data_IF_095707058618
#
_entry.id   IF_095707058618
#
_cell.length_a   1.000
_cell.length_b   1.000
_cell.length_c   1.000
_cell.angle_alpha   90.00
_cell.angle_beta   90.00
_cell.angle_gamma   90.00
#
_symmetry.space_group_name_H-M   'P 1'
#
loop_
_entity.id
_entity.type
_entity.pdbx_description
1 polymer ?
#
# COMPACT_ATOMS: atom_id res chain seq x y z
N UNK A 1 7.61 15.10 35.30
CA UNK A 1 6.71 16.29 35.22
C UNK A 1 5.83 16.00 34.13
N UNK A 2 4.79 15.83 34.59
CA UNK A 2 3.67 16.12 33.84
C UNK A 2 3.36 17.18 32.56
N UNK A 3 3.41 16.74 31.48
CA UNK A 3 3.08 17.19 30.54
C UNK A 3 1.44 17.21 30.51
N UNK A 4 0.83 17.34 31.52
CA UNK A 4 -0.32 17.33 31.23
C UNK A 4 -1.17 18.50 30.34
N UNK A 5 -1.19 18.69 29.04
CA UNK A 5 -0.99 20.27 28.24
C UNK A 5 -2.82 20.04 28.52
N UNK A 6 -3.24 21.28 29.13
CA UNK A 6 -3.98 22.19 29.09
C UNK A 6 -5.14 22.41 27.89
N UNK A 7 -5.92 20.96 27.61
CA UNK A 7 -7.23 21.83 26.90
C UNK A 7 -8.19 22.46 27.50
N UNK A 8 -7.57 23.89 27.25
CA UNK A 8 -8.55 25.08 27.09
C UNK A 8 -8.94 25.33 26.04
N UNK A 9 -10.34 25.40 25.96
CA UNK A 9 -10.77 25.71 24.59
C UNK A 9 -10.29 27.62 24.15
N UNK A 10 -9.09 27.65 23.02
CA UNK A 10 -9.35 28.09 22.55
C UNK A 10 -9.47 28.37 21.14
N UNK A 11 -10.40 29.28 20.59
CA UNK A 11 -11.23 29.10 19.49
C UNK A 11 -10.85 30.13 19.20
N UNK A 12 -10.05 30.66 18.63
CA UNK A 12 -9.06 32.27 18.27
C UNK A 12 -7.92 31.85 17.39
N UNK A 13 -8.22 30.55 16.70
CA UNK A 13 -6.98 30.63 15.64
C UNK A 13 -6.94 30.84 14.51
N UNK A 14 -5.87 31.51 14.20
CA UNK A 14 -5.63 32.64 12.97
C UNK A 14 -3.77 32.23 11.96
N UNK A 15 -4.40 31.83 11.03
CA UNK A 15 -2.61 31.78 10.55
C UNK A 15 -2.79 32.33 9.02
N UNK A 16 -1.60 32.40 8.87
CA UNK A 16 -1.35 32.16 6.96
C UNK A 16 -0.67 31.30 6.58
N UNK A 17 -0.54 30.78 5.29
CA UNK A 17 0.00 30.01 5.26
C UNK A 17 0.17 29.85 3.26
N UNK A 18 0.94 29.08 2.32
CA UNK A 18 1.14 28.93 1.31
C UNK A 18 -0.17 27.73 1.07
N UNK A 19 -0.90 28.28 -0.02
CA UNK A 19 -1.72 27.60 -0.50
C UNK A 19 -1.03 25.82 -0.79
N UNK A 20 -0.40 25.46 -1.77
CA UNK A 20 0.28 23.99 -2.29
C UNK A 20 0.10 23.06 -0.80
N UNK A 21 0.97 23.72 -0.22
CA UNK A 21 1.35 23.08 1.27
C UNK A 21 0.25 22.69 2.41
N UNK A 22 -0.84 23.91 2.19
CA UNK A 22 -1.80 23.63 2.82
C UNK A 22 -2.80 22.55 1.79
N UNK A 23 -2.78 23.10 0.47
CA UNK A 23 -3.73 21.44 0.10
C UNK A 23 -3.77 20.40 0.10
N UNK A 24 -1.65 20.32 -0.17
CA UNK A 24 -1.53 18.91 0.32
C UNK A 24 -1.85 18.17 1.36
N UNK A 25 -1.16 19.09 2.69
CA UNK A 25 -1.84 18.33 4.09
C UNK A 25 -2.91 18.06 4.05
N UNK A 26 -4.06 18.86 3.79
CA UNK A 26 -5.15 18.75 4.06
C UNK A 26 -5.90 17.61 3.20
N UNK A 27 -5.31 17.91 1.88
CA UNK A 27 -5.76 16.29 1.18
C UNK A 27 -5.39 15.22 1.91
N UNK A 28 -4.09 14.65 2.05
CA UNK A 28 -3.51 13.62 2.75
C UNK A 28 -4.40 13.27 3.82
N UNK A 29 -4.40 14.31 4.97
CA UNK A 29 -5.41 13.76 6.12
C UNK A 29 -6.78 13.37 5.85
N UNK A 30 -7.35 14.09 4.63
CA UNK A 30 -8.79 14.04 4.34
C UNK A 30 -9.09 12.27 3.40
N UNK A 31 -8.00 12.09 2.95
CA UNK A 31 -8.07 10.38 2.31
C UNK A 31 -8.14 9.34 3.21
N UNK A 32 -7.51 9.98 4.73
CA UNK A 32 -7.77 8.71 5.95
C UNK A 32 -8.62 8.69 6.57
N UNK A 33 -10.00 9.82 6.25
CA UNK A 33 -10.79 10.35 7.06
C UNK A 33 -12.10 9.12 6.66
N UNK A 34 -13.15 8.28 7.04
CA UNK A 34 -14.14 7.62 7.01
C UNK A 34 -14.84 8.39 6.07
N UNK A 35 -15.53 7.64 5.10
CA UNK A 35 -16.32 7.78 4.23
C UNK A 35 -17.98 8.14 4.39
N UNK A 36 -18.18 7.31 5.49
CA UNK A 36 -19.12 6.95 6.01
C UNK A 36 -18.83 6.77 8.04
N UNK A 37 -19.31 7.83 8.15
CA UNK A 37 -18.40 8.18 9.73
C UNK A 37 -19.56 7.32 10.85
N UNK A 38 -19.48 6.74 11.72
CA UNK A 38 -20.34 6.37 12.59
C UNK A 38 -21.01 7.46 13.86
N UNK A 39 -19.60 8.03 13.60
CA UNK A 39 -19.96 9.61 14.03
C UNK A 39 -20.03 11.09 13.48
N UNK A 40 -20.59 11.41 13.22
CA UNK A 40 -20.23 13.10 12.37
C UNK A 40 -19.15 13.90 12.77
N UNK A 41 -18.55 13.87 14.13
CA UNK A 41 -17.09 14.72 14.35
C UNK A 41 -16.42 14.03 13.82
N UNK A 42 -15.85 12.60 13.27
CA UNK A 42 -15.28 11.58 12.65
C UNK A 42 -14.74 12.49 11.30
N UNK A 43 -15.73 12.93 10.75
CA UNK A 43 -15.67 13.17 9.15
C UNK A 43 -14.99 14.73 9.21
N UNK A 44 -14.47 15.01 10.53
CA UNK A 44 -13.84 16.70 10.52
C UNK A 44 -12.43 16.52 10.44
N UNK A 45 -11.93 17.57 9.90
CA UNK A 45 -10.22 17.29 10.08
C UNK A 45 -9.94 18.54 11.21
N UNK A 46 -9.12 18.34 12.18
CA UNK A 46 -8.90 19.38 14.11
C UNK A 46 -7.31 20.03 12.97
N UNK A 47 -7.78 21.04 12.82
CA UNK A 47 -6.43 22.11 12.29
C UNK A 47 -6.00 22.60 13.80
N UNK A 48 -4.45 22.86 14.48
CA UNK A 48 -4.11 23.23 15.92
C UNK A 48 -2.77 24.13 15.05
N UNK A 49 -3.13 25.63 15.73
CA UNK A 49 -1.88 26.14 15.41
C UNK A 49 -0.80 26.13 16.77
N UNK A 50 0.34 26.51 16.52
CA UNK A 50 1.17 26.31 17.74
C UNK A 50 2.28 27.32 17.37
N UNK A 51 3.63 27.01 17.97
CA UNK A 51 4.62 28.26 17.75
C UNK A 51 5.46 27.06 16.85
N UNK A 52 5.31 25.76 16.55
CA UNK A 52 5.57 25.08 15.61
C UNK A 52 5.23 25.16 13.99
N UNK A 53 4.33 25.53 13.98
CA UNK A 53 3.00 25.88 12.96
C UNK A 53 1.67 25.55 13.16
N UNK A 54 1.40 25.21 11.98
CA UNK A 54 0.10 24.44 11.51
C UNK A 54 0.10 23.05 11.90
N UNK A 55 -0.64 22.14 12.71
CA UNK A 55 -0.89 20.64 12.21
C UNK A 55 -2.29 20.33 11.76
N UNK A 56 -2.43 19.18 11.23
CA UNK A 56 -3.37 19.28 10.51
C UNK A 56 -3.76 17.63 10.48
N UNK A 57 -5.33 17.30 11.13
CA UNK A 57 -4.77 16.09 12.05
C UNK A 57 -6.47 15.51 11.89
N UNK A 58 -6.21 13.91 11.39
CA UNK A 58 -7.56 13.52 11.45
C UNK A 58 -7.45 11.74 12.03
N UNK A 59 -8.45 11.44 12.21
CA UNK A 59 -8.47 10.28 13.52
C UNK A 59 -10.24 9.38 13.35
N UNK A 60 -10.69 8.09 13.18
CA UNK A 60 -11.31 7.38 12.94
C UNK A 60 -11.79 6.31 13.81
N UNK A 61 -10.95 6.32 14.83
CA UNK A 61 -10.38 4.73 15.47
C UNK A 61 -9.66 3.71 15.61
N UNK A 62 -9.46 3.68 14.41
CA UNK A 62 -8.53 2.72 13.79
C UNK A 62 -7.62 3.38 12.88
N UNK A 63 -7.79 4.74 12.46
CA UNK A 63 -6.52 4.78 11.86
C UNK A 63 -6.26 6.49 11.91
N UNK A 64 -4.97 7.18 12.53
CA UNK A 64 -4.83 8.56 12.71
C UNK A 64 -3.65 8.95 11.49
N UNK A 65 -4.22 10.17 10.95
CA UNK A 65 -3.21 10.88 10.24
C UNK A 65 -2.99 12.37 10.64
N UNK A 66 -1.61 12.52 10.53
CA UNK A 66 -1.24 13.92 11.24
C UNK A 66 -0.43 14.76 10.12
N UNK A 67 -0.65 15.69 9.40
CA UNK A 67 0.70 16.68 8.52
C UNK A 67 1.02 17.83 9.55
N UNK A 68 2.38 18.15 9.79
CA UNK A 68 2.72 19.72 9.96
C UNK A 68 3.16 19.83 8.73
N UNK A 69 2.79 21.61 9.07
CA UNK A 69 2.71 22.66 7.83
C UNK A 69 3.81 24.12 8.36
N UNK A 70 4.82 24.14 7.65
CA UNK A 70 5.01 25.61 8.23
C UNK A 70 4.02 26.67 7.76
N UNK A 71 3.48 27.65 9.01
CA UNK A 71 2.80 28.17 9.27
C UNK A 71 2.99 29.57 9.85
N UNK A 72 2.72 30.75 9.48
CA UNK A 72 2.27 31.76 10.59
C UNK A 72 1.45 32.15 11.13
N UNK A 73 1.54 32.17 12.60
CA UNK A 73 0.49 31.61 13.22
C UNK A 73 0.26 32.90 14.15
N UNK A 74 -0.58 33.56 14.07
CA UNK A 74 -0.79 34.96 14.48
C UNK A 74 -1.77 34.67 15.90
N UNK A 75 -2.15 33.82 16.10
CA UNK A 75 -3.35 33.34 17.26
C UNK A 75 -2.74 31.71 17.11
N UNK A 76 -2.69 30.99 17.91
CA UNK A 76 -3.00 29.60 18.73
C UNK A 76 -4.23 29.47 18.86
N UNK A 77 -4.26 27.72 18.69
CA UNK A 77 -5.95 27.38 19.11
C UNK A 77 -5.83 26.28 18.02
N UNK A 78 -7.37 25.89 18.18
CA UNK A 78 -7.95 24.32 17.83
C UNK A 78 -9.32 24.51 17.11
N UNK A 79 -9.15 23.82 15.61
CA UNK A 79 -10.67 24.19 15.03
C UNK A 79 -11.04 23.08 14.78
N UNK A 80 -12.07 22.34 14.73
CA UNK A 80 -12.46 21.17 13.51
C UNK A 80 -13.21 21.60 12.68
N UNK A 81 -13.48 21.24 11.45
CA UNK A 81 -13.54 21.78 10.15
C UNK A 81 -14.02 20.40 9.27
N UNK A 82 -15.13 20.07 8.47
CA UNK A 82 -15.42 19.54 7.65
C UNK A 82 -14.29 19.09 6.48
N UNK A 83 -13.66 18.21 6.81
CA UNK A 83 -12.32 17.55 6.36
C UNK A 83 -12.85 17.56 4.48
N UNK A 84 -13.42 16.64 4.04
CA UNK A 84 -13.62 16.46 2.49
C UNK A 84 -13.80 17.78 2.07
N UNK A 85 -14.79 18.86 2.64
CA UNK A 85 -14.90 20.50 1.79
C UNK A 85 -14.15 21.32 2.30
N UNK A 86 -13.00 20.97 2.88
CA UNK A 86 -11.66 21.63 3.33
C UNK A 86 -11.40 20.99 2.27
N UNK A 87 -10.85 19.80 1.44
CA UNK A 87 -9.70 19.28 0.75
C UNK A 87 -10.06 19.90 -0.85
N UNK A 88 -11.78 20.16 -0.67
CA UNK A 88 -12.05 20.34 -2.04
C UNK A 88 -11.80 22.25 -2.15
N UNK A 89 -12.26 22.72 -1.34
CA UNK A 89 -11.98 24.40 -1.29
C UNK A 89 -10.41 24.39 -1.45
N UNK A 90 -9.57 23.66 -0.81
CA UNK A 90 -7.89 24.31 -1.13
C UNK A 90 -7.31 23.60 -2.18
N UNK A 91 -8.00 22.73 -2.65
CA UNK A 91 -7.43 22.61 -3.83
C UNK A 91 -8.15 23.10 -5.08
N UNK A 92 -9.09 23.97 -5.21
CA UNK A 92 -9.58 24.62 -6.06
C UNK A 92 -9.02 26.08 -5.83
N UNK A 93 -8.59 26.38 -4.65
CA UNK A 93 -7.78 27.81 -4.71
C UNK A 93 -6.67 28.28 -5.26
N UNK A 94 -6.75 29.39 -5.59
CA UNK A 94 -5.83 30.05 -6.67
C UNK A 94 -4.20 30.26 -5.62
N UNK A 95 -3.46 30.59 -7.04
CA UNK A 95 -2.27 30.10 -6.54
C UNK A 95 -1.52 31.37 -5.51
N UNK A 96 -2.02 31.66 -4.19
CA UNK A 96 -2.23 32.59 -3.34
C UNK A 96 -1.80 32.11 -2.04
N UNK A 97 -1.17 33.02 -0.73
CA UNK A 97 -1.18 32.06 0.38
C UNK A 97 -2.89 32.66 1.11
N UNK A 98 -3.14 31.70 1.83
CA UNK A 98 -4.14 31.57 2.49
C UNK A 98 -4.23 32.09 3.85
N UNK A 99 -4.98 33.09 4.12
CA UNK A 99 -5.48 33.35 5.35
C UNK A 99 -6.50 32.96 6.25
N UNK A 100 -6.62 32.71 7.19
CA UNK A 100 -7.51 31.66 7.72
C UNK A 100 -7.54 32.26 9.34
N UNK A 101 -8.78 32.18 9.76
CA UNK A 101 -9.31 31.86 11.28
C UNK A 101 -10.69 32.15 11.80
N UNK A 102 -10.84 32.09 13.12
CA UNK A 102 -11.70 31.70 13.17
C UNK A 102 -13.02 33.00 13.79
N UNK A 103 -14.09 32.74 13.32
CA UNK A 103 -15.08 33.97 13.89
C UNK A 103 -16.82 32.90 14.08
N UNK A 104 -16.55 33.12 15.61
CA UNK A 104 -17.94 32.47 16.38
C UNK A 104 -17.75 30.80 15.87
N UNK A 105 -18.57 30.53 15.42
CA UNK A 105 -19.13 29.07 14.95
C UNK A 105 -18.73 28.91 13.51
N UNK A 106 -17.57 30.03 12.88
CA UNK A 106 -17.42 29.57 11.40
C UNK A 106 -16.00 29.81 11.51
N UNK A 107 -15.47 29.55 10.54
CA UNK A 107 -14.52 29.38 10.13
C UNK A 107 -14.00 31.16 8.37
N UNK A 108 -13.25 31.60 8.50
CA UNK A 108 -13.22 32.45 7.33
C UNK A 108 -11.38 31.88 6.59
N UNK A 109 -11.90 31.58 5.70
CA UNK A 109 -10.64 31.55 4.45
C UNK A 109 -10.61 32.72 3.59
N UNK A 110 -9.87 32.81 2.87
CA UNK A 110 -9.61 33.94 1.95
C UNK A 110 -8.11 33.43 1.21
N UNK A 111 -8.14 33.70 -0.15
CA UNK A 111 -6.90 33.45 -0.83
C UNK A 111 -7.16 34.19 -1.68
N UNK A 112 -6.69 35.38 -2.23
CA UNK A 112 -6.77 36.70 -3.39
C UNK A 112 -7.98 37.21 -3.38
N UNK A 113 -8.79 36.74 -4.42
CA UNK A 113 -10.23 36.98 -4.13
C UNK A 113 -11.54 36.51 -3.67
N UNK A 114 -10.88 34.82 -3.56
CA UNK A 114 -11.63 33.90 -2.94
C UNK A 114 -11.72 34.19 -1.69
N UNK A 115 -13.24 34.15 -0.86
CA UNK A 115 -13.50 33.97 0.31
C UNK A 115 -14.50 33.11 0.71
N UNK A 116 -14.21 32.31 1.55
CA UNK A 116 -14.92 31.12 1.90
C UNK A 116 -15.42 30.95 3.51
N UNK A 117 -16.79 30.60 3.75
CA UNK A 117 -16.85 30.35 5.42
C UNK A 117 -17.64 29.07 5.70
N UNK A 118 -17.14 28.84 6.71
CA UNK A 118 -17.36 27.20 6.78
C UNK A 118 -17.91 27.32 8.43
N UNK A 119 -18.49 25.99 8.47
CA UNK A 119 -19.33 25.99 10.00
C UNK A 119 -18.28 25.14 10.85
N UNK A 120 -17.65 25.63 11.73
CA UNK A 120 -16.98 24.56 12.92
C UNK A 120 -17.97 23.35 12.89
N UNK A 121 -17.19 22.06 13.55
CA UNK A 121 -17.81 21.44 14.67
C UNK A 121 -17.01 21.28 15.77
N UNK A 122 -18.24 20.83 16.99
CA UNK A 122 -17.53 20.48 18.27
C UNK A 122 -15.89 19.94 18.45
N UNK A 123 -15.07 20.81 19.18
CA UNK A 123 -13.73 20.21 19.02
C UNK A 123 -13.77 19.28 20.10
N UNK A 124 -14.14 19.74 21.37
CA UNK A 124 -14.55 19.01 22.53
C UNK A 124 -15.08 16.90 22.04
N UNK A 125 -16.16 17.04 21.45
CA UNK A 125 -16.45 15.61 21.03
C UNK A 125 -15.65 14.90 19.95
N UNK A 126 -14.10 15.32 19.54
CA UNK A 126 -13.41 14.88 18.83
C UNK A 126 -12.38 13.99 19.29
N UNK A 127 -12.37 12.51 19.57
CA UNK A 127 -11.46 11.73 20.25
C UNK A 127 -9.61 12.19 20.29
N UNK A 128 -9.34 11.95 21.77
CA UNK A 128 -7.67 12.16 20.68
C UNK A 128 -7.36 11.25 20.59
N UNK A 129 -6.38 11.65 19.60
CA UNK A 129 -5.24 10.79 19.01
C UNK A 129 -4.40 9.93 19.18
N UNK A 130 -3.98 8.68 19.18
CA UNK A 130 -3.66 7.87 19.66
C UNK A 130 -1.71 8.26 19.68
N UNK A 131 -0.94 8.16 20.35
CA UNK A 131 0.20 7.89 21.11
C UNK A 131 0.82 7.35 19.86
N UNK A 132 1.81 7.75 18.98
CA UNK A 132 2.73 6.71 18.29
C UNK A 132 3.81 5.89 19.62
N UNK A 133 3.61 4.89 19.08
CA UNK A 133 4.82 3.90 19.37
C UNK A 133 6.27 4.35 19.44
N UNK A 134 6.84 3.83 20.86
CA UNK A 134 8.47 3.97 20.08
C UNK A 134 8.94 3.36 18.59
N UNK A 135 10.03 4.42 18.31
CA UNK A 135 10.52 3.72 17.27
C UNK A 135 11.20 2.87 16.98
N UNK A 136 11.25 1.86 16.07
CA UNK A 136 11.95 0.58 16.01
C UNK A 136 12.88 0.34 15.02
N UNK A 137 12.56 1.31 13.98
CA UNK A 137 13.84 1.53 12.62
C UNK A 137 13.49 2.29 12.05
N UNK A 138 14.16 2.69 10.90
CA UNK A 138 14.24 3.24 9.54
C UNK A 138 14.53 2.52 8.27
N UNK A 139 13.92 3.00 6.59
CA UNK A 139 14.16 2.44 6.03
C UNK A 139 13.85 3.66 4.80
N UNK A 140 14.54 3.90 3.37
CA UNK A 140 14.27 4.61 2.32
C UNK A 140 12.74 4.85 1.96
N UNK A 141 12.64 5.53 1.79
CA UNK A 141 10.91 6.22 1.63
C UNK A 141 10.24 5.45 0.16
N UNK A 142 11.51 5.27 -0.67
CA UNK A 142 10.82 5.18 -2.09
C UNK A 142 10.90 3.44 -2.02
N UNK A 143 11.97 2.80 -1.45
CA UNK A 143 12.72 1.45 -1.32
C UNK A 143 11.05 0.44 0.10
N UNK A 144 10.33 1.20 0.57
CA UNK A 144 9.04 0.95 1.27
C UNK A 144 8.04 0.81 0.63
N UNK A 145 7.94 2.55 -0.15
CA UNK A 145 7.03 2.08 -1.06
C UNK A 145 6.89 1.67 -2.52
N UNK A 146 7.72 0.93 -2.99
CA UNK A 146 8.03 -0.09 -3.86
C UNK A 146 7.42 -1.08 -3.05
N UNK A 147 8.38 -1.81 -1.98
CA UNK A 147 7.82 -3.22 -1.44
C UNK A 147 6.41 -3.03 -1.26
N UNK A 148 5.96 -2.14 -0.44
CA UNK A 148 4.58 -2.32 0.00
C UNK A 148 3.22 -1.89 -1.25
N UNK A 149 3.75 -1.51 -2.32
CA UNK A 149 2.92 -1.54 -3.95
C UNK A 149 2.86 -2.95 -4.27
N UNK A 150 4.47 -3.64 -4.52
CA UNK A 150 4.82 -5.17 -4.91
C UNK A 150 3.49 -5.83 -4.26
N UNK A 151 3.21 -6.03 -2.64
CA UNK A 151 2.86 -7.14 -1.71
C UNK A 151 1.26 -6.19 -1.93
N UNK A 152 0.80 -4.90 -1.92
CA UNK A 152 -0.55 -4.89 -1.48
C UNK A 152 -1.49 -5.33 -2.57
N UNK A 153 -0.76 -5.57 -4.10
CA UNK A 153 -1.74 -5.94 -5.02
C UNK A 153 -2.14 -7.40 -4.50
N UNK A 154 -1.92 -8.48 -3.92
CA UNK A 154 -2.20 -9.60 -3.33
C UNK A 154 -3.23 -10.29 -2.01
N UNK A 155 -3.21 -8.33 -1.64
CA UNK A 155 -4.58 -8.78 -0.49
C UNK A 155 -5.32 -8.66 -1.19
N UNK A 156 -6.65 -9.09 -0.07
CA UNK A 156 -7.71 -9.65 -0.39
C UNK A 156 -8.89 -8.59 -0.43
N UNK A 157 -9.48 -8.29 -0.41
CA UNK A 157 -10.96 -7.09 -0.37
C UNK A 157 -11.71 -7.34 0.25
N UNK A 158 -12.02 -8.58 0.68
CA UNK A 158 -13.20 -9.07 1.23
C UNK A 158 -13.44 -8.93 3.11
N UNK A 159 -13.68 -7.86 3.72
CA UNK A 159 -13.50 -7.67 4.78
C UNK A 159 -14.16 -8.52 5.88
N UNK A 160 -15.22 -9.63 5.40
CA UNK A 160 -15.12 -10.80 6.13
C UNK A 160 -14.03 -11.87 6.79
N UNK A 161 -13.19 -11.66 5.52
CA UNK A 161 -11.45 -12.49 6.01
C UNK A 161 -10.78 -11.50 6.28
N UNK A 162 -10.64 -10.95 7.33
CA UNK A 162 -9.72 -9.93 7.52
C UNK A 162 -8.19 -10.55 7.53
N UNK A 163 -7.62 -11.36 7.86
CA UNK A 163 -6.61 -11.94 7.85
C UNK A 163 -5.87 -11.75 6.50
N UNK A 164 -7.00 -12.16 5.31
CA UNK A 164 -6.44 -11.45 3.84
C UNK A 164 -6.16 -10.10 3.52
N UNK A 165 -7.14 -9.24 3.96
CA UNK A 165 -6.97 -8.05 3.68
C UNK A 165 -5.49 -7.39 4.36
N UNK A 166 -4.99 -8.03 5.05
CA UNK A 166 -3.86 -7.37 5.83
C UNK A 166 -2.68 -7.82 4.82
N UNK A 167 -0.95 -7.19 5.26
CA UNK A 167 0.22 -7.39 4.98
C UNK A 167 0.96 -8.11 6.41
N UNK A 168 1.16 -8.79 5.90
CA UNK A 168 1.67 -9.72 7.45
C UNK A 168 3.01 -8.88 6.57
N UNK A 169 3.67 -8.32 8.05
CA UNK A 169 5.07 -7.90 8.18
C UNK A 169 6.09 -8.47 9.15
N UNK A 170 7.07 -9.22 9.17
CA UNK A 170 7.96 -9.56 10.29
C UNK A 170 9.28 -9.24 10.05
N UNK A 171 9.41 -8.85 11.29
CA UNK A 171 11.01 -8.23 11.38
C UNK A 171 11.90 -9.44 12.20
N UNK A 172 12.99 -9.50 11.72
CA UNK A 172 14.05 -9.93 12.62
C UNK A 172 15.32 -9.55 11.78
N UNK A 173 15.79 -9.18 13.19
CA UNK A 173 17.00 -8.08 13.48
C UNK A 173 16.79 -6.44 12.14
N UNK A 174 17.74 -6.84 11.16
CA UNK A 174 17.97 -5.94 10.15
C UNK A 174 16.89 -6.52 8.71
N UNK A 175 16.08 -7.71 9.24
CA UNK A 175 15.26 -8.26 7.88
C UNK A 175 13.74 -7.44 7.91
N UNK A 176 13.29 -7.52 6.76
CA UNK A 176 11.95 -7.01 7.13
C UNK A 176 11.16 -8.16 6.11
N UNK A 177 10.29 -8.75 6.37
CA UNK A 177 9.57 -9.23 5.23
C UNK A 177 7.89 -8.79 5.17
N UNK A 178 7.93 -8.77 3.94
CA UNK A 178 5.79 -8.18 3.31
C UNK A 178 5.41 -9.55 2.49
N UNK A 179 4.28 -10.02 3.25
CA UNK A 179 3.58 -10.92 2.79
C UNK A 179 2.09 -10.21 2.46
N UNK A 180 1.46 -10.49 1.63
CA UNK A 180 -0.30 -10.25 1.15
C UNK A 180 -0.54 -11.44 0.57
N UNK A 181 -1.63 -12.45 0.63
CA UNK A 181 -2.66 -13.35 -0.05
C UNK A 181 -4.27 -12.78 -0.36
N UNK A 182 -4.69 -13.27 -1.43
CA UNK A 182 -6.24 -13.49 -1.10
C UNK A 182 -7.08 -14.55 -1.27
N UNK A 183 -5.72 -15.68 -1.41
CA UNK A 183 -5.94 -17.53 -1.17
C UNK A 183 -5.68 -17.83 -2.56
N UNK A 184 -5.83 -17.15 -3.75
CA UNK A 184 -5.51 -17.09 -5.20
C UNK A 184 -4.36 -16.52 -5.82
N UNK A 185 -3.54 -16.02 -4.95
CA UNK A 185 -2.07 -15.45 -5.29
C UNK A 185 -1.36 -14.73 -3.68
N UNK A 186 -0.43 -14.70 -3.74
CA UNK A 186 0.63 -14.89 -2.74
C UNK A 186 1.58 -13.62 -3.36
N UNK A 187 1.89 -12.69 -2.48
CA UNK A 187 3.09 -11.64 -3.18
C UNK A 187 4.12 -11.51 -1.65
N UNK A 188 5.49 -11.83 -1.68
CA UNK A 188 5.88 -12.36 -0.84
C UNK A 188 7.79 -11.28 -1.07
N UNK A 189 8.12 -10.31 -0.41
CA UNK A 189 9.18 -9.08 -0.26
C UNK A 189 9.80 -9.12 0.69
N UNK A 190 11.03 -9.38 0.64
CA UNK A 190 12.42 -9.56 1.75
C UNK A 190 12.97 -7.49 1.48
N UNK A 191 13.14 -7.08 2.56
CA UNK A 191 14.25 -6.28 2.47
C UNK A 191 14.90 -5.81 3.29
N UNK A 192 16.08 -5.15 3.79
CA UNK A 192 16.92 -4.64 4.65
C UNK A 192 16.46 -3.37 5.20
N UNK A 193 16.69 -3.39 6.52
CA UNK A 193 16.29 -1.64 6.92
C UNK A 193 17.36 -1.46 7.65
N UNK A 194 17.23 -0.42 8.83
CA UNK A 194 18.56 0.15 9.67
C UNK A 194 17.24 -0.43 11.07
N UNK A 195 17.53 -1.51 11.68
CA UNK A 195 16.95 -1.31 12.89
C UNK A 195 17.47 -0.51 14.20
N UNK A 196 16.74 -0.09 15.20
CA UNK A 196 17.36 0.68 16.49
C UNK A 196 17.89 -0.31 17.51
N UNK A 197 17.25 -1.29 17.32
CA UNK A 197 18.09 -2.75 18.22
C UNK A 197 18.33 -4.03 16.93
N UNK A 198 19.37 -4.57 17.04
CA UNK A 198 19.76 -6.22 16.18
C UNK A 198 18.28 -7.26 17.02
N UNK A 199 17.95 -7.06 18.23
CA UNK A 199 17.11 -8.30 18.94
C UNK A 199 15.65 -7.83 18.91
N UNK A 200 15.36 -6.86 17.71
CA UNK A 200 13.99 -6.89 17.78
C UNK A 200 13.43 -7.67 16.71
N UNK A 201 12.79 -8.13 17.07
CA UNK A 201 11.39 -9.30 16.50
C UNK A 201 10.13 -9.09 16.55
N UNK A 202 9.47 -9.00 15.81
CA UNK A 202 7.61 -8.78 15.65
C UNK A 202 7.39 -9.40 14.39
N UNK A 203 6.16 -10.02 14.38
CA UNK A 203 5.03 -10.60 13.14
C UNK A 203 3.84 -10.09 13.52
N UNK A 204 3.73 -8.98 12.43
CA UNK A 204 2.28 -8.61 13.10
C UNK A 204 1.47 -8.18 11.25
N UNK A 205 0.23 -8.14 11.43
CA UNK A 205 -0.79 -8.09 10.50
C UNK A 205 -1.41 -6.46 9.97
N UNK A 206 -1.17 -5.53 9.01
CA UNK A 206 -1.20 -4.08 8.98
C UNK A 206 -2.44 -3.94 7.99
N UNK A 207 -3.33 -3.59 8.34
CA UNK A 207 -4.36 -2.91 6.95
C UNK A 207 -3.74 -2.39 5.91
N UNK A 208 -3.57 -3.90 4.33
CA UNK A 208 -2.80 -3.25 3.43
C UNK A 208 -3.56 -1.86 2.51
N UNK A 209 -4.46 -1.58 2.73
CA UNK A 209 -5.05 0.14 2.01
C UNK A 209 -4.61 1.34 2.95
N UNK A 210 -4.64 0.72 4.30
CA UNK A 210 -3.85 2.04 5.40
C UNK A 210 -2.23 2.11 4.84
N UNK A 211 -1.57 0.79 4.57
CA UNK A 211 -0.39 0.55 4.72
C UNK A 211 0.60 1.45 3.33
N UNK A 212 -0.54 0.92 2.58
CA UNK A 212 -0.16 1.54 1.04
C UNK A 212 -0.63 2.91 1.02
N UNK A 213 -1.42 3.76 1.44
CA UNK A 213 -1.51 4.98 1.42
C UNK A 213 -0.51 5.63 2.27
N UNK A 214 -0.08 5.49 3.50
CA UNK A 214 0.78 5.77 4.00
C UNK A 214 2.10 6.04 3.34
N UNK A 215 2.58 4.62 3.25
CA UNK A 215 3.70 4.27 1.97
C UNK A 215 3.89 5.71 0.79
N UNK A 216 2.97 5.84 0.12
CA UNK A 216 2.84 6.65 -1.14
C UNK A 216 2.97 7.58 -0.36
N UNK A 217 2.74 8.61 0.83
CA UNK A 217 3.14 9.61 1.46
C UNK A 217 4.46 10.12 1.82
N UNK A 218 5.59 8.91 2.16
CA UNK A 218 6.51 8.92 2.47
C UNK A 218 7.50 9.49 1.43
N UNK A 219 7.15 9.19 0.14
CA UNK A 219 7.80 9.24 -1.15
C UNK A 219 8.58 10.79 -1.69
N UNK A 220 8.15 11.38 -0.91
CA UNK A 220 8.62 12.95 -0.97
C UNK A 220 9.79 13.33 0.09
N UNK A 221 10.24 12.27 0.80
CA UNK A 221 11.23 12.12 1.94
C UNK A 221 12.21 11.56 1.83
N UNK A 222 13.57 11.32 2.83
CA UNK A 222 14.85 10.61 2.82
C UNK A 222 14.23 9.28 2.97
N UNK A 223 13.83 9.06 4.06
CA UNK A 223 13.43 7.97 5.17
C UNK A 223 12.00 7.55 5.85
N UNK A 224 11.63 6.44 6.26
CA UNK A 224 10.37 6.17 6.52
C UNK A 224 10.67 5.74 7.71
N UNK A 225 9.99 6.24 8.78
CA UNK A 225 10.45 5.30 10.05
C UNK A 225 9.26 4.67 10.60
N UNK A 226 9.28 3.31 11.05
CA UNK A 226 8.45 2.54 11.44
C UNK A 226 8.47 2.37 12.82
N UNK A 227 7.37 2.46 13.78
CA UNK A 227 7.23 2.62 15.10
C UNK A 227 6.31 1.54 15.96
N UNK A 228 6.69 0.46 16.39
CA UNK A 228 6.16 -0.75 16.94
C UNK A 228 6.28 -0.66 17.72
N UNK A 229 7.21 -0.34 18.92
CA UNK A 229 7.05 -0.09 19.75
C UNK A 229 8.70 -0.73 20.19
N UNK A 230 9.29 -0.87 21.35
CA UNK A 230 10.68 -1.30 21.92
C UNK A 230 10.96 -2.86 22.60
N UNK A 231 11.49 -3.12 22.33
CA UNK A 231 11.82 -4.57 23.31
C UNK A 231 11.00 -5.44 22.91
N UNK A 232 10.86 -6.15 24.26
CA UNK A 232 9.94 -7.49 24.59
C UNK A 232 8.35 -6.73 24.10
N UNK A 233 8.17 -5.34 24.19
CA UNK A 233 6.75 -4.41 23.52
C UNK A 233 6.79 -4.48 22.17
N UNK A 234 7.38 -5.15 21.39
CA UNK A 234 7.29 -4.52 19.27
C UNK A 234 5.77 -5.25 19.53
N UNK A 235 4.90 -4.90 18.96
CA UNK A 235 3.96 -4.75 18.36
C UNK A 235 2.52 -5.10 19.03
N UNK A 236 3.16 -5.26 20.86
CA UNK A 236 1.95 -5.77 21.97
C UNK A 236 1.13 -4.09 21.78
N UNK A 237 0.98 -2.65 21.65
CA UNK A 237 0.09 -2.34 22.25
C UNK A 237 -0.73 -2.06 20.55
N UNK A 238 -0.88 -2.62 19.72
CA UNK A 238 -2.01 -3.08 18.69
C UNK A 238 -1.69 -2.26 17.66
N UNK A 239 -0.54 -1.35 17.69
CA UNK A 239 -0.39 -0.18 16.62
C UNK A 239 0.93 -0.18 15.83
N UNK A 240 0.03 0.49 14.58
CA UNK A 240 1.54 0.36 13.98
C UNK A 240 1.70 2.11 13.90
N UNK A 241 3.03 2.67 14.10
CA UNK A 241 3.60 3.92 13.60
C UNK A 241 3.89 4.15 12.12
N UNK A 242 4.21 5.05 11.53
CA UNK A 242 4.73 5.77 9.73
C UNK A 242 4.57 6.99 10.13
N UNK A 243 5.82 7.65 9.93
CA UNK A 243 6.39 8.49 10.09
C UNK A 243 7.74 9.06 8.78
N UNK A 244 7.33 10.28 8.25
CA UNK A 244 8.23 10.98 7.11
C UNK A 244 7.95 12.14 7.10
N UNK A 245 8.53 12.84 6.32
CA UNK A 245 8.12 14.09 5.91
C UNK A 245 7.24 14.93 6.20
N UNK A 246 7.30 15.51 7.78
CA UNK A 246 6.23 16.31 8.42
C UNK A 246 4.79 15.01 8.44
N UNK A 247 5.09 14.03 7.64
CA UNK A 247 3.43 13.71 7.61
C UNK A 247 3.84 12.11 8.58
N UNK A 248 2.70 11.88 9.80
CA UNK A 248 2.96 10.69 10.54
C UNK A 248 1.34 10.14 10.53
N UNK A 249 1.12 8.77 10.63
CA UNK A 249 -0.09 7.96 10.68
C UNK A 249 -0.23 6.74 11.78
N UNK A 250 -1.06 6.88 12.67
CA UNK A 250 -1.24 4.93 13.12
C UNK A 250 -2.16 4.42 13.01
N UNK A 251 -1.71 3.50 12.61
CA UNK A 251 -3.21 2.44 12.08
C UNK A 251 -3.26 1.01 13.25
N UNK A 252 -4.15 0.74 13.64
CA UNK A 252 -4.55 -0.90 14.34
C UNK A 252 -4.42 -1.98 13.80
N UNK A 253 -3.64 -2.82 14.39
CA UNK A 253 -3.06 -3.77 13.94
C UNK A 253 -4.50 -5.29 13.69
N UNK A 254 -4.46 -5.56 12.75
CA UNK A 254 -5.22 -6.62 12.63
C UNK A 254 -5.27 -7.87 13.62
N UNK A 255 -6.19 -8.39 14.69
CA UNK A 255 -5.97 -9.37 15.20
C UNK A 255 -6.78 -10.45 14.64
N UNK A 256 -5.61 -11.19 13.38
CA UNK A 256 -5.81 -12.28 12.76
C UNK A 256 -5.07 -12.82 12.40
N UNK A 257 -4.82 -14.40 12.47
CA UNK A 257 -4.02 -15.19 11.81
C UNK A 257 -3.30 -15.25 10.76
N UNK A 258 -2.29 -15.55 9.95
CA UNK A 258 -1.99 -15.40 8.67
C UNK A 258 -1.62 -16.00 8.49
N UNK A 259 -1.83 -16.69 6.90
CA UNK A 259 -1.85 -18.46 6.91
C UNK A 259 0.43 -18.13 6.67
N UNK A 260 0.10 -19.51 6.35
CA UNK A 260 2.05 -20.35 6.62
C UNK A 260 2.38 -20.14 5.15
N UNK A 261 2.36 -18.76 4.55
CA UNK A 261 2.72 -18.62 3.01
C UNK A 261 4.05 -19.25 2.81
N UNK A 262 5.09 -19.52 3.57
CA UNK A 262 6.43 -20.02 2.97
C UNK A 262 6.28 -21.52 2.73
N UNK A 263 5.39 -22.40 3.33
CA UNK A 263 5.03 -23.43 3.20
C UNK A 263 4.60 -23.89 1.11
N UNK A 264 4.09 -22.58 0.80
CA UNK A 264 3.22 -22.78 -0.35
C UNK A 264 4.58 -22.31 -1.53
N UNK A 265 5.65 -21.95 -1.00
CA UNK A 265 6.91 -21.59 -1.89
C UNK A 265 7.19 -22.62 -2.29
N UNK A 266 7.35 -23.15 -3.88
CA UNK A 266 8.41 -24.41 -4.26
C UNK A 266 9.96 -23.98 -4.52
N UNK A 267 10.69 -25.22 -3.63
CA UNK A 267 11.95 -25.14 -3.50
C UNK A 267 12.92 -25.19 -4.84
N UNK A 268 12.05 -26.31 -5.65
CA UNK A 268 12.26 -26.77 -7.03
C UNK A 268 11.26 -26.24 -7.70
N UNK A 269 12.15 -26.80 -9.38
CA UNK A 269 10.85 -26.28 -10.54
C UNK A 269 10.78 -27.22 -11.87
N UNK A 270 9.98 -27.94 -12.56
CA UNK A 270 9.89 -28.74 -13.59
C UNK A 270 10.76 -28.05 -14.76
N UNK A 271 10.27 -26.57 -14.63
CA UNK A 271 9.93 -26.24 -16.08
C UNK A 271 10.33 -24.40 -15.14
N UNK A 272 10.91 -23.38 -16.15
CA UNK A 272 11.21 -22.32 -16.10
C UNK A 272 11.13 -21.69 -17.51
N UNK A 273 10.30 -20.48 -17.50
CA UNK A 273 10.47 -19.62 -18.97
C UNK A 273 10.50 -18.11 -18.70
N UNK A 274 11.52 -17.26 -19.06
CA UNK A 274 11.46 -15.93 -19.10
C UNK A 274 11.14 -15.17 -20.55
N UNK A 275 10.96 -14.22 -20.02
CA UNK A 275 9.44 -13.84 -21.15
C UNK A 275 9.88 -12.30 -20.99
N UNK A 276 9.57 -11.00 -22.05
CA UNK A 276 9.30 -9.67 -22.10
C UNK A 276 8.19 -9.15 -20.91
N UNK A 277 7.94 -8.29 -20.28
CA UNK A 277 6.69 -8.08 -19.50
C UNK A 277 6.03 -7.37 -20.41
N UNK A 278 6.45 -6.40 -21.28
CA UNK A 278 5.77 -5.70 -21.08
C UNK A 278 4.77 -6.14 -22.58
N UNK A 279 5.34 -7.27 -23.93
CA UNK A 279 4.73 -7.97 -24.80
C UNK A 279 3.89 -9.16 -24.09
N UNK A 280 4.57 -9.77 -23.31
CA UNK A 280 3.26 -10.58 -22.52
C UNK A 280 2.11 -9.93 -21.83
N UNK A 281 2.23 -8.90 -20.76
CA UNK A 281 0.93 -7.93 -20.89
C UNK A 281 0.10 -7.83 -21.64
N UNK A 282 0.59 -7.05 -23.00
CA UNK A 282 0.03 -6.81 -23.85
C UNK A 282 -0.87 -7.77 -24.82
N UNK A 283 -0.31 -8.94 -25.04
CA UNK A 283 -0.75 -9.69 -25.41
C UNK A 283 -2.05 -10.41 -24.77
N UNK A 284 -1.90 -10.50 -23.19
CA UNK A 284 -3.25 -11.60 -22.88
C UNK A 284 -3.95 -10.33 -22.48
N UNK A 285 -4.15 -8.94 -22.77
CA UNK A 285 -4.75 -8.10 -22.90
C UNK A 285 -5.32 -8.52 -23.78
N UNK A 286 -4.60 -9.04 -24.84
CA UNK A 286 -5.36 -8.67 -26.36
C UNK A 286 -6.45 -9.87 -26.24
N UNK A 287 -5.62 -11.12 -25.78
CA UNK A 287 -6.55 -12.60 -25.86
C UNK A 287 -7.91 -12.44 -24.90
N UNK A 288 -7.52 -11.72 -23.87
CA UNK A 288 -8.56 -11.41 -22.79
C UNK A 288 -9.89 -10.99 -23.42
N UNK A 289 -9.59 -10.18 -24.57
CA UNK A 289 -10.95 -9.22 -25.15
C UNK A 289 -12.16 -10.19 -25.12
N UNK A 290 -11.83 -11.61 -25.71
CA UNK A 290 -13.20 -13.02 -26.44
C UNK A 290 -12.97 -13.51 -24.96
N UNK A 291 -12.25 -13.65 -23.90
CA UNK A 291 -12.66 -13.99 -22.70
C UNK A 291 -13.99 -13.44 -21.73
N UNK A 292 -14.57 -14.22 -21.18
CA UNK A 292 -15.84 -13.67 -20.72
C UNK A 292 -15.38 -13.03 -18.94
N UNK A 293 -16.12 -12.50 -18.53
CA UNK A 293 -15.82 -11.69 -16.80
C UNK A 293 -15.69 -13.48 -16.06
N UNK A 294 -14.30 -13.55 -15.88
CA UNK A 294 -13.63 -14.58 -15.12
C UNK A 294 -12.90 -15.95 -15.78
N UNK A 295 -13.62 -15.66 -16.62
CA UNK A 295 -12.52 -16.76 -17.71
C UNK A 295 -10.92 -16.48 -17.68
N UNK A 296 -10.27 -17.78 -17.93
CA UNK A 296 -8.79 -18.10 -17.91
C UNK A 296 -8.33 -17.49 -19.24
N UNK A 297 -7.27 -17.44 -19.06
CA UNK A 297 -6.23 -17.50 -20.24
C UNK A 297 -5.29 -18.65 -20.20
N UNK A 298 -5.39 -19.28 -21.50
CA UNK A 298 -4.63 -20.51 -21.67
C UNK A 298 -3.04 -20.44 -21.99
N UNK A 299 -2.00 -20.75 -21.28
CA UNK A 299 -0.74 -20.60 -21.78
C UNK A 299 -0.07 -21.88 -21.89
N UNK A 300 0.52 -22.22 -23.43
CA UNK A 300 0.89 -23.39 -23.94
C UNK A 300 2.65 -23.18 -24.25
N UNK A 301 3.45 -23.65 -23.58
CA UNK A 301 5.07 -23.25 -23.36
C UNK A 301 5.65 -24.88 -24.23
N UNK A 302 6.58 -24.37 -25.33
CA UNK A 302 6.68 -25.50 -26.14
C UNK A 302 7.77 -24.98 -27.08
N UNK A 303 9.38 -25.35 -26.78
CA UNK A 303 10.54 -25.35 -27.92
C UNK A 303 10.74 -23.49 -28.02
N UNK A 304 10.64 -22.20 -27.32
CA UNK A 304 11.03 -21.52 -27.93
C UNK A 304 10.08 -20.34 -27.97
N UNK A 305 8.72 -20.88 -28.11
CA UNK A 305 7.77 -20.13 -28.28
C UNK A 305 6.30 -20.52 -26.34
N UNK A 306 5.22 -19.58 -26.67
CA UNK A 306 4.73 -19.64 -25.63
C UNK A 306 3.31 -19.17 -26.42
N UNK A 307 2.41 -20.05 -26.65
CA UNK A 307 0.75 -19.69 -27.00
C UNK A 307 -0.02 -18.99 -26.21
N UNK A 308 -0.27 -17.79 -26.11
CA UNK A 308 -1.88 -17.84 -25.02
C UNK A 308 -3.19 -17.66 -25.87
N UNK A 309 -3.84 -18.47 -25.32
CA UNK A 309 -5.49 -18.36 -26.36
C UNK A 309 -6.20 -18.22 -25.06
N UNK A 310 -7.13 -17.66 -25.63
CA UNK A 310 -8.47 -17.46 -24.87
C UNK A 310 -9.98 -17.85 -25.80
N UNK A 311 -10.87 -17.30 -24.60
CA UNK A 311 -12.23 -17.83 -25.34
C UNK A 311 -13.04 -19.48 -25.57
N UNK A 312 -14.20 -19.20 -26.27
CA UNK A 312 -14.95 -20.28 -26.49
C UNK A 312 -15.37 -20.43 -27.86
N UNK A 313 -16.07 -21.25 -28.33
CA UNK A 313 -17.08 -21.83 -29.87
C UNK A 313 -18.10 -20.74 -29.91
N UNK A 314 -18.85 -20.12 -28.84
CA UNK A 314 -19.86 -19.28 -28.82
C UNK A 314 -19.74 -18.19 -28.67
N UNK A 315 -18.46 -17.58 -28.05
CA UNK A 315 -18.19 -16.35 -27.78
C UNK A 315 -17.12 -15.38 -28.78
N UNK A 316 -16.00 -16.53 -29.38
CA UNK A 316 -14.88 -16.08 -30.35
C UNK A 316 -13.95 -16.81 -29.56
N UNK A 317 -12.91 -16.73 -30.26
CA UNK A 317 -11.61 -17.24 -29.92
C UNK A 317 -10.23 -16.23 -30.03
N UNK A 318 -9.57 -16.18 -29.46
CA UNK A 318 -8.38 -15.44 -30.17
C UNK A 318 -6.99 -16.33 -29.47
N UNK A 319 -5.72 -16.50 -30.54
CA UNK A 319 -4.30 -16.64 -29.80
C UNK A 319 -3.41 -16.13 -30.44
N UNK A 320 -2.55 -15.46 -29.69
CA UNK A 320 -0.89 -15.34 -30.04
C UNK A 320 0.29 -16.05 -29.38
N UNK A 321 1.27 -15.91 -30.23
CA UNK A 321 2.29 -16.45 -30.37
C UNK A 321 3.32 -15.77 -29.71
N UNK A 322 3.93 -15.68 -28.60
CA UNK A 322 5.25 -14.86 -28.41
C UNK A 322 6.14 -15.82 -28.23
N UNK A 323 7.40 -15.40 -28.03
CA UNK A 323 8.85 -15.56 -28.39
C UNK A 323 9.15 -16.10 -27.03
N UNK A 324 9.52 -17.36 -26.32
CA UNK A 324 9.84 -17.12 -24.70
C UNK A 324 11.31 -18.22 -25.00
N UNK A 325 12.09 -17.52 -23.90
CA UNK A 325 13.30 -18.53 -22.88
C UNK A 325 12.84 -19.99 -22.39
N UNK A 326 12.31 -20.67 -22.65
CA UNK A 326 11.78 -22.12 -22.26
C UNK A 326 12.76 -22.88 -21.78
N UNK A 327 12.72 -23.79 -20.41
CA UNK A 327 13.27 -25.12 -20.37
C UNK A 327 12.64 -25.35 -19.67
N UNK A 328 12.58 -27.27 -19.84
CA UNK A 328 11.46 -28.02 -19.33
C UNK A 328 11.02 -28.97 -20.50
N UNK A 329 9.93 -29.84 -19.57
CA UNK A 329 9.29 -30.51 -20.71
C UNK A 329 7.81 -29.27 -20.98
N UNK A 330 7.38 -29.64 -22.10
CA UNK A 330 6.22 -28.74 -22.39
C UNK A 330 4.77 -28.80 -21.52
N UNK A 331 4.58 -27.59 -21.08
CA UNK A 331 3.38 -27.60 -20.47
C UNK A 331 2.16 -26.45 -20.85
N UNK A 332 1.12 -26.81 -20.62
CA UNK A 332 -0.34 -26.12 -20.48
C UNK A 332 -0.38 -25.98 -19.19
N UNK A 333 -0.86 -24.25 -18.95
CA UNK A 333 -1.51 -24.07 -17.58
C UNK A 333 -2.65 -23.00 -18.17
N UNK A 334 -3.39 -22.50 -17.04
CA UNK A 334 -4.28 -20.83 -17.32
C UNK A 334 -4.24 -20.61 -16.15
N UNK A 335 -4.37 -19.38 -16.13
CA UNK A 335 -4.35 -18.47 -14.96
C UNK A 335 -5.62 -17.16 -15.21
N UNK A 336 -6.19 -16.64 -14.68
CA UNK A 336 -6.99 -15.46 -13.84
C UNK A 336 -6.23 -14.47 -14.96
N UNK A 337 -6.73 -13.56 -15.80
CA UNK A 337 -5.57 -12.35 -16.69
C UNK A 337 -5.76 -11.53 -15.39
N UNK A 338 -6.97 -11.28 -14.84
CA UNK A 338 -6.49 -9.98 -14.14
C UNK A 338 -4.92 -10.02 -13.04
N UNK A 339 -5.41 -11.13 -12.71
CA UNK A 339 -4.11 -11.74 -11.74
C UNK A 339 -3.11 -11.98 -12.40
N UNK A 340 -3.08 -12.25 -13.51
CA UNK A 340 -1.76 -12.48 -14.13
C UNK A 340 -0.86 -11.26 -14.18
N UNK A 341 -1.73 -10.09 -14.75
CA UNK A 341 -1.16 -8.95 -15.12
C UNK A 341 -0.88 -8.16 -14.02
N UNK A 342 -1.69 -8.32 -12.65
CA UNK A 342 -0.76 -7.78 -11.51
C UNK A 342 0.01 -8.09 -11.10
N UNK A 343 0.28 -9.49 -11.13
CA UNK A 343 1.75 -10.24 -10.69
C UNK A 343 2.45 -9.20 -12.18
N UNK A 344 2.72 -9.20 -13.16
CA UNK A 344 3.26 -8.89 -13.98
C UNK A 344 4.17 -7.40 -13.95
N UNK A 345 2.70 -6.52 -13.44
CA UNK A 345 3.62 -5.51 -13.02
C UNK A 345 3.71 -4.98 -11.88
N UNK A 346 3.65 -6.02 -10.95
CA UNK A 346 4.12 -6.04 -9.85
C UNK A 346 5.56 -6.38 -9.77
N UNK A 347 6.49 -6.70 -10.82
CA UNK A 347 7.65 -7.57 -10.91
C UNK A 347 8.61 -6.31 -10.64
N UNK A 348 8.05 -4.95 -11.16
CA UNK A 348 9.44 -4.44 -11.66
C UNK A 348 10.25 -4.39 -12.08
N UNK A 349 10.48 -5.08 -13.86
CA UNK A 349 11.62 -5.68 -14.33
C UNK A 349 11.48 -5.62 -15.63
N UNK A 350 12.18 -5.27 -16.86
CA UNK A 350 11.76 -5.63 -18.24
C UNK A 350 11.63 -7.42 -18.79
N UNK A 351 12.06 -8.17 -18.08
CA UNK A 351 11.92 -9.45 -18.35
C UNK A 351 11.35 -10.45 -16.55
N UNK A 352 10.08 -11.21 -17.29
CA UNK A 352 9.84 -12.09 -15.62
C UNK A 352 10.49 -13.32 -16.00
N UNK A 353 10.57 -14.31 -14.91
CA UNK A 353 10.72 -15.65 -14.59
C UNK A 353 9.73 -15.99 -14.22
N UNK A 354 9.33 -17.56 -14.95
CA UNK A 354 8.39 -18.32 -14.57
C UNK A 354 8.70 -19.69 -13.60
N UNK A 355 8.75 -19.84 -12.75
CA UNK A 355 8.93 -20.96 -12.42
C UNK A 355 7.55 -21.83 -12.52
N UNK A 356 7.51 -23.30 -13.13
CA UNK A 356 6.42 -24.45 -13.03
C UNK A 356 6.61 -25.52 -12.18
N UNK A 357 5.74 -26.50 -11.40
CA UNK A 357 6.08 -27.69 -11.27
C UNK A 357 5.42 -28.48 -11.92
N UNK A 358 4.14 -27.98 -11.95
CA UNK A 358 2.88 -29.24 -12.49
C UNK A 358 1.80 -28.18 -12.93
N UNK A 359 0.70 -28.32 -13.80
CA UNK A 359 -0.25 -27.50 -14.09
C UNK A 359 -1.10 -27.40 -13.13
N UNK A 360 -1.47 -27.93 -12.27
CA UNK A 360 -2.61 -28.51 -11.03
C UNK A 360 -1.89 -27.29 -10.15
N UNK A 361 -0.15 -27.00 -10.27
CA UNK A 361 -0.24 -26.12 -8.95
C UNK A 361 0.37 -25.02 -9.28
N UNK A 362 0.67 -23.98 -8.30
CA UNK A 362 0.75 -22.41 -8.71
C UNK A 362 2.28 -22.52 -8.96
N UNK A 363 2.00 -21.63 -10.11
CA UNK A 363 3.23 -20.81 -10.30
C UNK A 363 4.13 -19.70 -9.82
N UNK A 364 5.22 -19.38 -9.86
CA UNK A 364 6.58 -18.69 -9.11
C UNK A 364 6.31 -17.50 -10.52
N UNK A 365 6.31 -16.49 -10.14
CA UNK A 365 6.91 -15.12 -10.84
C UNK A 365 7.90 -14.46 -10.09
N UNK A 366 9.58 -14.22 -10.38
CA UNK A 366 9.77 -13.07 -10.67
C UNK A 366 10.00 -12.42 -11.12
N UNK A 367 11.34 -11.89 -10.68
CA UNK A 367 12.17 -10.34 -11.62
C UNK A 367 13.15 -11.28 -12.62
N UNK A 368 13.24 -11.16 -13.39
CA UNK A 368 14.64 -12.09 -14.14
C UNK A 368 15.92 -11.59 -13.81
N UNK A 369 16.56 -12.15 -13.79
CA UNK A 369 18.01 -11.98 -13.33
C UNK A 369 18.80 -12.15 -14.96
N UNK A 370 20.00 -11.25 -14.93
CA UNK A 370 20.62 -10.66 -16.26
C UNK A 370 21.60 -12.04 -16.54
N UNK A 371 21.29 -13.11 -17.44
CA UNK A 371 22.30 -14.18 -17.65
C UNK A 371 22.36 -15.35 -17.17
N UNK A 372 21.47 -15.38 -15.93
CA UNK A 372 21.81 -16.58 -15.69
C UNK A 372 19.51 -17.12 -15.07
N UNK A 373 19.12 -17.14 -15.93
CA UNK A 373 17.26 -16.85 -16.12
C UNK A 373 16.89 -18.52 -16.70
N UNK A 374 18.00 -19.69 -17.43
CA UNK A 374 17.77 -20.38 -17.92
C UNK A 374 18.72 -21.31 -17.59
N UNK A 375 18.29 -22.40 -16.95
CA UNK A 375 18.85 -23.63 -16.22
C UNK A 375 19.41 -24.40 -17.72
N UNK A 376 20.47 -25.09 -17.80
CA UNK A 376 20.54 -25.54 -18.80
C UNK A 376 20.01 -27.26 -18.11
N UNK A 377 19.56 -28.09 -18.87
CA UNK A 377 18.91 -29.70 -18.86
C UNK A 377 17.44 -29.87 -18.75
N UNK A 378 17.22 -31.09 -18.15
CA UNK A 378 16.17 -31.44 -18.14
C UNK A 378 15.21 -31.32 -16.60
N UNK A 379 15.79 -30.37 -15.87
CA UNK A 379 15.17 -30.49 -14.67
C UNK A 379 15.53 -31.34 -13.78
N UNK A 380 14.93 -31.19 -12.31
CA UNK A 380 14.22 -29.90 -11.85
C UNK A 380 15.53 -28.66 -11.48
N UNK A 381 14.87 -27.78 -11.78
CA UNK A 381 15.56 -25.93 -10.81
C UNK A 381 15.25 -25.84 -10.41
N UNK A 382 16.75 -25.68 -9.48
CA UNK A 382 16.09 -25.26 -8.19
C UNK A 382 15.74 -23.78 -7.98
N UNK A 383 14.70 -23.29 -7.06
CA UNK A 383 14.44 -21.67 -7.35
C UNK A 383 15.63 -20.72 -6.90
N UNK A 384 15.51 -19.90 -8.03
CA UNK A 384 16.37 -18.63 -7.59
C UNK A 384 16.67 -17.73 -6.49
N UNK A 385 17.28 -17.14 -5.82
CA UNK A 385 16.90 -16.18 -4.39
C UNK A 385 16.44 -15.11 -5.46
N UNK A 386 15.72 -14.66 -4.48
CA UNK A 386 15.24 -13.22 -5.17
C UNK A 386 14.32 -12.40 -3.80
N UNK A 387 14.55 -11.39 -3.69
CA UNK A 387 14.11 -10.70 -2.92
C UNK A 387 12.27 -10.49 -3.06
N UNK A 388 11.95 -10.74 -3.85
CA UNK A 388 10.46 -10.57 -5.11
C UNK A 388 9.76 -12.17 -4.86
N UNK A 389 9.15 -12.17 -4.95
CA UNK A 389 8.43 -13.40 -5.61
C UNK A 389 6.51 -13.28 -5.28
N UNK A 390 5.91 -13.83 -6.69
CA UNK A 390 4.80 -13.55 -7.07
C UNK A 390 3.85 -14.97 -7.13
N UNK A 391 3.40 -15.44 -6.06
CA UNK A 391 2.82 -17.09 -6.86
C UNK A 391 1.66 -17.09 -7.04
N UNK A 392 0.97 -17.63 -7.97
CA UNK A 392 -0.23 -17.54 -8.55
C UNK A 392 -0.62 -19.25 -8.85
N UNK A 393 -2.03 -18.53 -8.47
CA UNK A 393 -2.71 -20.28 -8.34
C UNK A 393 -3.14 -20.04 -9.99
N UNK A 394 -3.21 -21.34 -10.36
CA UNK A 394 -3.62 -21.78 -11.84
C UNK A 394 -5.17 -22.20 -11.71
N UNK A 395 -5.84 -21.83 -12.77
CA UNK A 395 -7.16 -22.24 -13.06
C UNK A 395 -7.42 -23.68 -13.36
N UNK A 396 -8.09 -24.63 -13.23
CA UNK A 396 -8.48 -25.85 -13.34
C UNK A 396 -8.76 -25.73 -15.00
N UNK A 397 -8.22 -26.37 -15.93
CA UNK A 397 -8.48 -26.55 -17.61
C UNK A 397 -9.42 -27.49 -17.49
N UNK A 398 -10.69 -27.42 -18.15
CA UNK A 398 -11.44 -28.88 -18.27
C UNK A 398 -10.65 -29.49 -19.28
N UNK A 399 -11.34 -30.42 -18.02
CA UNK A 399 -10.99 -31.98 -19.28
C UNK A 399 -11.46 -32.00 -20.30
#
# INVERSE_FOLDING_TARGET
MDAATTRAGLTDLKFRLVRESFAEAVSWVAKNLPTRPAVPVLSGVLLTGSDDGLTISGFDYEVSAEAQVAAEIASPGSVLVSGRLLSDITRALPDKPVDFHVDGNRVALTCGSARFSLPTMAVEDYPTLPTLPEETGTLPAEVFAEAISQVAIAAGRDDTLPMLTGIRVEISGETVVLAATDRFRLAVRELTWSALSSDVEAAVLVPAKTLAEAAKAGTDGSDVRLSLGAGTGVGKDGLLGISGNGKRSTTRLLDAEFPKFRQLLPPEHSSVATINVAELTEAIKLVALVADRGAQVRMEFADGVLRLSAGADDVGRAEEDLSVDYAGEPLTIAFNPTYLTDGLASVHSERVSFGFTTPGKPALLRPAVDGNDLPTGSGPFSALPTDYVYLLMPVRLPG
#
